data_IF_531265015911
#
_entry.id   IF_531265015911
#
_cell.length_a   1.000
_cell.length_b   1.000
_cell.length_c   1.000
_cell.angle_alpha   90.00
_cell.angle_beta   90.00
_cell.angle_gamma   90.00
#
_symmetry.space_group_name_H-M   'P 1'
#
loop_
_entity.id
_entity.type
_entity.pdbx_description
1 polymer ?
#
# COMPACT_ATOMS: atom_id res chain seq x y z
N UNK A 1 -11.86 -9.44 -12.21
CA UNK A 1 -10.32 -8.96 -11.94
C UNK A 1 -9.86 -7.97 -13.21
N UNK A 2 -9.93 -8.75 -14.48
CA UNK A 2 -9.67 -7.59 -15.87
C UNK A 2 -10.01 -6.21 -15.87
N UNK A 3 -11.59 -6.20 -15.40
CA UNK A 3 -11.82 -4.60 -15.72
C UNK A 3 -11.54 -3.61 -14.90
N UNK A 4 -11.46 -3.60 -13.60
CA UNK A 4 -10.91 -3.57 -12.82
C UNK A 4 -9.53 -2.71 -12.66
N UNK A 5 -8.49 -3.56 -13.20
CA UNK A 5 -6.83 -3.59 -13.52
C UNK A 5 -7.49 -2.31 -14.84
N UNK A 6 -8.23 -2.35 -15.80
CA UNK A 6 -8.21 -1.61 -16.97
C UNK A 6 -8.42 -0.44 -16.48
N UNK A 7 -9.92 -0.20 -15.68
CA UNK A 7 -9.32 0.71 -14.97
C UNK A 7 -8.93 1.60 -14.40
N UNK A 8 -8.33 1.09 -13.44
CA UNK A 8 -6.95 1.51 -12.20
C UNK A 8 -6.22 2.03 -13.14
N UNK A 9 -5.54 1.08 -14.49
CA UNK A 9 -4.21 1.43 -14.89
C UNK A 9 -4.88 2.72 -15.87
N UNK A 10 -6.30 3.06 -16.54
CA UNK A 10 -6.08 4.32 -17.35
C UNK A 10 -6.21 5.80 -15.91
N UNK A 11 -6.67 5.45 -14.81
CA UNK A 11 -7.09 6.18 -13.68
C UNK A 11 -5.31 6.22 -13.27
N UNK A 12 -4.47 5.73 -13.52
CA UNK A 12 -3.02 5.70 -13.46
C UNK A 12 -2.39 6.64 -14.49
N UNK A 13 -2.42 6.63 -15.57
CA UNK A 13 -2.09 7.37 -16.67
C UNK A 13 -2.27 8.43 -16.84
N UNK A 14 -3.46 8.98 -15.84
CA UNK A 14 -4.55 10.56 -16.40
C UNK A 14 -3.40 10.94 -14.98
N UNK A 15 -3.84 10.35 -13.72
CA UNK A 15 -3.34 10.89 -13.01
C UNK A 15 -2.41 11.86 -12.68
N UNK A 16 -1.04 11.95 -13.58
CA UNK A 16 0.05 12.86 -13.70
C UNK A 16 -0.86 14.12 -14.02
N UNK A 17 -1.51 14.23 -14.99
CA UNK A 17 -2.12 15.70 -15.57
C UNK A 17 -2.63 16.26 -14.64
N UNK A 18 -3.45 15.20 -14.23
CA UNK A 18 -4.85 16.01 -12.75
C UNK A 18 -4.20 16.53 -11.86
N UNK A 19 -2.84 16.47 -11.34
CA UNK A 19 -1.93 16.62 -10.13
C UNK A 19 -1.53 18.09 -11.04
N UNK A 20 -1.07 18.18 -12.35
CA UNK A 20 -0.16 19.42 -13.02
C UNK A 20 -1.45 20.16 -12.95
N UNK A 21 -2.45 20.02 -13.09
CA UNK A 21 -3.82 21.17 -13.28
C UNK A 21 -4.11 21.50 -11.83
N UNK A 22 -3.63 21.10 -10.64
CA UNK A 22 -4.30 21.26 -9.30
C UNK A 22 -3.03 22.41 -9.00
N UNK A 23 -3.83 23.52 -8.36
CA UNK A 23 -3.30 24.59 -7.64
C UNK A 23 -2.63 24.00 -6.12
N UNK A 24 -1.49 24.67 -6.41
CA UNK A 24 -0.43 24.11 -5.10
C UNK A 24 -1.13 23.98 -3.60
N UNK A 25 -2.12 24.81 -3.60
CA UNK A 25 -2.92 24.88 -1.84
C UNK A 25 -3.78 23.27 -2.03
N UNK A 26 -4.04 22.80 -3.26
CA UNK A 26 -5.14 21.94 -3.51
C UNK A 26 -4.62 20.46 -3.48
N UNK A 27 -3.33 20.53 -3.43
CA UNK A 27 -1.93 19.52 -3.66
C UNK A 27 -2.22 19.09 -2.15
N UNK A 28 -2.33 19.80 -1.07
CA UNK A 28 -2.43 19.27 0.22
C UNK A 28 -3.35 18.29 0.38
N UNK A 29 -4.64 19.18 0.01
CA UNK A 29 -5.85 18.55 0.02
C UNK A 29 -6.10 17.26 -0.65
N UNK A 30 -5.61 17.01 -1.72
CA UNK A 30 -5.58 15.54 -2.62
C UNK A 30 -4.34 14.57 -2.08
N UNK A 31 -3.47 15.31 -1.42
CA UNK A 31 -2.49 14.05 -0.67
C UNK A 31 -3.29 13.30 0.59
N UNK A 32 -3.72 14.52 1.19
CA UNK A 32 -4.72 13.85 2.23
C UNK A 32 -5.73 12.52 1.81
N UNK A 33 -6.15 12.94 0.67
CA UNK A 33 -7.62 11.62 0.02
C UNK A 33 -6.58 10.65 0.01
N UNK A 34 -5.47 10.77 -0.81
CA UNK A 34 -4.76 10.11 -1.29
C UNK A 34 -3.75 9.08 -0.99
N UNK A 35 -3.28 9.25 -0.11
CA UNK A 35 -2.45 9.35 1.15
C UNK A 35 -2.91 7.60 2.36
N UNK A 36 -3.94 7.86 2.23
CA UNK A 36 -4.94 6.52 3.01
C UNK A 36 -4.75 5.49 2.35
N UNK A 37 -5.11 5.82 0.95
CA UNK A 37 -5.10 4.49 -0.39
C UNK A 37 -3.56 4.03 -0.71
N UNK A 38 -2.73 5.15 -0.51
CA UNK A 38 -0.93 4.77 -0.92
C UNK A 38 -0.70 3.67 -0.06
N UNK A 39 -0.85 4.13 1.64
CA UNK A 39 -0.53 3.61 2.69
C UNK A 39 -1.20 2.17 2.42
N UNK A 40 -2.68 1.79 2.19
CA UNK A 40 -3.26 0.33 1.65
C UNK A 40 -2.48 0.19 0.85
N UNK A 41 -2.04 0.37 -0.31
CA UNK A 41 -1.92 -0.22 -1.39
C UNK A 41 -0.44 -0.69 -1.16
N UNK A 42 0.41 0.28 -0.82
CA UNK A 42 2.26 -0.09 -0.09
C UNK A 42 2.27 -1.24 0.36
N UNK A 43 1.25 -1.19 2.24
CA UNK A 43 1.06 -2.37 2.57
C UNK A 43 0.69 -3.72 1.86
N UNK A 44 -0.24 -3.56 0.83
CA UNK A 44 -0.98 -4.63 0.37
C UNK A 44 0.35 -5.63 -0.61
N UNK A 45 0.92 -4.45 -1.17
CA UNK A 45 2.21 -4.77 -1.69
C UNK A 45 3.51 -5.31 -0.93
N UNK A 46 3.90 -4.75 -0.14
CA UNK A 46 4.70 -5.33 1.15
C UNK A 46 4.40 -6.99 1.47
N UNK A 47 3.23 -7.29 1.77
CA UNK A 47 2.85 -8.25 2.34
C UNK A 47 2.74 -9.10 1.39
N UNK A 48 1.97 -9.19 -0.01
CA UNK A 48 2.44 -9.67 -1.01
C UNK A 48 3.98 -10.78 -1.61
N UNK A 49 4.59 -9.13 -1.60
CA UNK A 49 6.56 -9.44 -1.89
C UNK A 49 6.46 -10.45 -0.76
N UNK A 50 6.06 -10.31 0.61
CA UNK A 50 6.61 -11.11 1.86
C UNK A 50 6.34 -12.27 1.61
N UNK A 51 5.29 -12.31 0.61
CA UNK A 51 4.65 -13.86 0.61
C UNK A 51 5.70 -14.53 -0.33
N UNK A 52 6.37 -14.28 -1.20
CA UNK A 52 7.17 -14.34 -2.26
C UNK A 52 8.40 -15.11 -1.33
N UNK A 53 8.98 -14.00 -0.16
CA UNK A 53 10.15 -13.83 -0.06
C UNK A 53 10.31 -14.47 1.46
N UNK A 54 9.15 -14.64 1.72
CA UNK A 54 9.80 -15.40 3.35
C UNK A 54 9.20 -16.78 3.28
N UNK A 55 10.80 -17.50 3.72
CA UNK A 55 10.80 -18.92 3.68
C UNK A 55 10.35 -19.68 4.84
N UNK A 56 10.14 -21.06 5.04
CA UNK A 56 9.55 -21.30 6.34
C UNK A 56 10.33 -21.34 7.04
N UNK A 57 9.90 -20.54 8.54
CA UNK A 57 11.25 -20.42 9.66
C UNK A 57 11.86 -18.76 9.90
N UNK A 58 11.17 -18.25 8.41
CA UNK A 58 11.85 -16.92 8.27
C UNK A 58 10.12 -15.68 9.24
N UNK A 59 9.42 -16.45 8.91
CA UNK A 59 8.17 -15.58 9.82
C UNK A 59 7.75 -15.88 11.60
N UNK A 60 7.98 -14.97 12.31
CA UNK A 60 7.95 -15.01 13.49
C UNK A 60 6.33 -16.09 13.50
N UNK A 61 6.07 -17.44 14.23
CA UNK A 61 4.84 -18.17 14.49
C UNK A 61 4.20 -17.09 15.93
N UNK A 62 3.14 -17.72 15.74
CA UNK A 62 1.92 -16.51 16.57
C UNK A 62 2.50 -17.06 17.92
N UNK A 63 3.11 -18.34 18.60
CA UNK A 63 3.64 -18.92 19.62
C UNK A 63 4.62 -17.83 20.19
N UNK A 64 5.69 -17.93 19.15
CA UNK A 64 6.98 -17.11 19.53
C UNK A 64 6.41 -15.44 19.54
N UNK A 65 5.51 -15.15 18.83
CA UNK A 65 5.38 -13.46 19.01
C UNK A 65 5.27 -13.18 20.25
N UNK A 66 3.92 -14.18 20.59
CA UNK A 66 3.20 -14.05 21.95
C UNK A 66 4.35 -14.10 23.18
N UNK A 67 5.66 -15.13 22.84
CA UNK A 67 6.58 -15.31 24.02
C UNK A 67 7.42 -13.80 24.15
N UNK A 68 7.30 -13.22 22.99
CA UNK A 68 8.27 -11.87 22.84
C UNK A 68 7.66 -10.95 23.41
N UNK A 69 6.19 -10.81 23.13
CA UNK A 69 5.27 -9.73 23.84
C UNK A 69 4.81 -9.67 25.19
N UNK A 70 5.23 -11.28 26.13
CA UNK A 70 5.28 -11.49 27.42
C UNK A 70 6.45 -11.64 27.61
N UNK A 71 7.78 -11.33 27.57
CA UNK A 71 8.86 -10.73 27.49
C UNK A 71 9.19 -9.57 29.04
N UNK A 72 9.43 -9.86 30.24
CA UNK A 72 9.53 -8.66 30.82
C UNK A 72 10.38 -7.80 30.48
#
# INVERSE_FOLDING_TARGET
>A
MSVLRGRLHRLTQQLPSVIEQLPDESLADAWNVLQALYYDLYMLTAIQESMYSIRPGDAMTREEALRLLNLP
#
